data_IF_759106745490
#
_entry.id   IF_759106745490
#
_cell.length_a   1.000
_cell.length_b   1.000
_cell.length_c   1.000
_cell.angle_alpha   90.00
_cell.angle_beta   90.00
_cell.angle_gamma   90.00
#
_symmetry.space_group_name_H-M   'P 1'
#
loop_
_entity.id
_entity.type
_entity.pdbx_description
1 polymer ?
#
# COMPACT_ATOMS: atom_id res chain seq x y z
N UNK A 1 35.37 7.33 -9.64
CA UNK A 1 34.62 8.22 -10.02
C UNK A 1 33.05 8.02 -9.23
N UNK A 2 33.03 8.71 -8.33
CA UNK A 2 32.27 8.75 -6.74
C UNK A 2 30.92 9.21 -7.27
N UNK A 3 30.07 8.97 -6.99
CA UNK A 3 28.29 9.15 -7.24
C UNK A 3 28.17 9.62 -5.62
N UNK A 4 27.90 10.89 -5.45
CA UNK A 4 27.84 11.50 -3.68
C UNK A 4 26.45 10.59 -2.96
N UNK A 5 27.13 10.02 -2.02
CA UNK A 5 26.01 9.39 -0.80
C UNK A 5 25.42 10.40 0.01
N UNK A 6 24.32 10.61 -0.81
CA UNK A 6 23.32 11.85 -0.29
C UNK A 6 22.79 11.36 1.31
N UNK A 7 23.00 12.14 1.83
CA UNK A 7 23.06 11.81 3.70
C UNK A 7 21.16 11.41 3.54
N UNK A 8 21.38 10.10 4.00
CA UNK A 8 19.95 9.71 4.16
C UNK A 8 20.15 9.36 5.49
N UNK A 9 19.12 10.24 6.85
CA UNK A 9 19.02 10.15 8.02
C UNK A 9 18.71 8.64 8.43
N UNK A 10 18.40 8.37 9.92
CA UNK A 10 18.24 7.53 10.30
C UNK A 10 17.08 6.50 10.02
N UNK A 11 17.09 5.27 9.36
CA UNK A 11 15.82 4.33 8.51
C UNK A 11 15.07 4.80 9.41
N UNK A 12 14.06 5.59 8.47
CA UNK A 12 12.63 5.59 8.85
C UNK A 12 11.65 4.84 8.23
N UNK A 13 12.16 3.48 8.50
CA UNK A 13 11.71 2.66 8.44
C UNK A 13 10.41 1.50 9.53
N UNK A 14 8.95 1.98 8.87
CA UNK A 14 8.17 1.24 9.68
C UNK A 14 8.14 -0.49 9.61
N UNK A 15 8.30 -1.17 10.91
CA UNK A 15 8.29 -2.54 10.91
C UNK A 15 7.23 -2.99 10.48
N UNK A 16 7.01 -3.84 9.38
CA UNK A 16 5.92 -5.11 8.80
C UNK A 16 5.59 -5.76 10.08
N UNK A 17 4.13 -6.21 10.12
CA UNK A 17 3.86 -6.70 10.68
C UNK A 17 4.06 -8.05 10.07
N UNK A 18 3.87 -9.48 10.84
CA UNK A 18 4.09 -11.03 10.49
C UNK A 18 3.57 -11.57 9.67
N UNK A 19 3.98 -12.16 8.13
CA UNK A 19 3.46 -12.12 7.01
C UNK A 19 2.75 -11.28 6.18
N UNK A 20 3.41 -9.80 6.44
CA UNK A 20 3.33 -8.78 5.20
C UNK A 20 4.92 -8.74 4.32
N UNK A 21 4.53 -8.23 3.08
CA UNK A 21 5.82 -8.29 2.41
C UNK A 21 5.81 -6.76 2.03
N UNK A 22 6.93 -6.55 1.74
CA UNK A 22 6.86 -5.03 0.91
C UNK A 22 7.43 -5.22 -0.75
N UNK A 23 6.72 -4.63 -1.45
CA UNK A 23 6.68 -4.38 -2.82
C UNK A 23 7.41 -3.28 -3.28
N UNK A 24 8.03 -3.27 -4.13
CA UNK A 24 8.90 -2.24 -5.28
C UNK A 24 7.51 -1.75 -6.26
N UNK A 25 7.54 -0.74 -6.27
CA UNK A 25 6.72 -0.13 -7.38
C UNK A 25 6.60 -0.80 -8.93
N UNK A 26 7.94 -1.42 -9.19
CA UNK A 26 8.14 -1.76 -10.51
C UNK A 26 7.58 -3.15 -10.50
N UNK A 27 7.93 -4.34 -9.34
CA UNK A 27 6.64 -5.97 -9.05
C UNK A 27 5.33 -5.00 -9.12
N UNK A 28 5.02 -3.95 -8.02
CA UNK A 28 3.46 -3.82 -8.31
C UNK A 28 2.77 -3.44 -9.52
N UNK A 29 3.88 -2.54 -10.27
CA UNK A 29 3.12 -2.25 -12.05
C UNK A 29 2.95 -3.48 -12.78
N UNK A 30 4.17 -4.60 -12.44
CA UNK A 30 4.16 -5.67 -13.55
C UNK A 30 2.67 -6.49 -13.08
N UNK A 31 2.80 -6.80 -11.80
CA UNK A 31 1.63 -7.81 -10.74
C UNK A 31 0.21 -6.83 -11.26
N UNK A 32 -0.06 -5.35 -11.67
CA UNK A 32 -1.02 -5.32 -12.31
C UNK A 32 -1.41 -5.56 -13.82
N UNK A 33 -0.41 -5.12 -14.67
CA UNK A 33 0.06 -5.52 -16.09
C UNK A 33 -0.98 -6.75 -15.89
N UNK A 34 -0.11 -7.79 -15.64
CA UNK A 34 -0.33 -9.45 -15.61
C UNK A 34 -2.06 -9.47 -14.71
N UNK A 35 -2.62 -8.97 -14.20
CA UNK A 35 -4.42 -9.09 -13.48
C UNK A 35 -3.58 -9.76 -12.40
N UNK A 36 -2.35 -10.16 -11.68
CA UNK A 36 -2.21 -10.92 -10.72
C UNK A 36 -2.46 -10.37 -9.23
N UNK A 37 -3.55 -8.77 -9.23
CA UNK A 37 -2.99 -8.60 -7.92
C UNK A 37 -4.09 -7.47 -8.17
N UNK A 38 -4.71 -7.18 -6.18
CA UNK A 38 -5.53 -5.84 -6.22
C UNK A 38 -5.06 -5.02 -5.35
N UNK A 39 -4.92 -3.51 -6.12
CA UNK A 39 -4.58 -2.56 -5.57
C UNK A 39 -5.34 -1.93 -4.56
N UNK A 40 -4.75 -1.67 -3.31
CA UNK A 40 -5.86 -0.66 -2.47
C UNK A 40 -5.34 0.31 -1.74
N UNK A 41 -5.64 1.50 -1.83
CA UNK A 41 -5.43 3.13 -1.64
C UNK A 41 -6.08 3.30 -0.59
N UNK A 42 -5.36 3.18 0.64
CA UNK A 42 -5.80 3.93 1.63
C UNK A 42 -6.11 5.33 2.20
N UNK A 43 -5.25 5.94 1.20
CA UNK A 43 -5.38 7.47 1.36
C UNK A 43 -6.83 7.76 1.30
N UNK A 44 -7.04 9.23 2.00
CA UNK A 44 -7.98 10.14 2.30
C UNK A 44 -8.17 11.06 0.87
N UNK A 45 -8.21 12.49 1.76
CA UNK A 45 -8.12 13.39 0.99
C UNK A 45 -7.04 13.65 -0.32
N UNK A 46 -5.97 12.89 0.38
CA UNK A 46 -4.95 13.39 -0.66
C UNK A 46 -4.65 12.31 -1.70
N UNK A 47 -5.62 11.13 -1.98
CA UNK A 47 -5.84 10.64 -3.32
C UNK A 47 -6.51 11.68 -4.44
N UNK A 48 -6.72 13.03 -4.07
CA UNK A 48 -7.10 13.78 -5.14
C UNK A 48 -5.69 14.00 -6.07
N UNK A 49 -4.38 14.11 -5.68
CA UNK A 49 -3.57 13.98 -6.23
C UNK A 49 -3.24 13.56 -7.45
N UNK A 50 -3.91 11.99 -7.83
CA UNK A 50 -3.92 10.87 -8.55
C UNK A 50 -3.44 9.83 -8.09
N UNK A 51 -3.80 8.98 -8.42
CA UNK A 51 -4.22 7.44 -8.38
C UNK A 51 -4.18 6.48 -9.17
N UNK A 52 -3.65 5.20 -8.94
CA UNK A 52 -3.52 3.90 -9.37
C UNK A 52 -4.21 3.49 -10.29
N UNK A 53 -4.42 3.72 -11.51
CA UNK A 53 -5.30 3.53 -12.12
C UNK A 53 -6.14 1.48 -11.99
N UNK A 54 -7.63 1.60 -11.62
CA UNK A 54 -7.77 0.25 -10.90
C UNK A 54 -7.95 -0.24 -9.94
N UNK A 55 -7.22 0.92 -8.77
CA UNK A 55 -6.51 0.89 -7.76
C UNK A 55 -8.06 0.83 -7.06
N UNK A 56 -8.77 -0.15 -5.70
CA UNK A 56 -9.94 0.46 -4.69
C UNK A 56 -9.58 1.04 -3.69
N UNK A 57 -10.38 1.97 -3.62
CA UNK A 57 -10.30 3.26 -2.83
C UNK A 57 -11.10 2.63 -1.33
N UNK A 58 -9.63 2.31 -0.88
CA UNK A 58 -10.39 2.33 1.47
C UNK A 58 -9.98 2.90 2.32
N UNK A 59 -10.36 4.21 2.43
CA UNK A 59 -9.93 4.77 3.42
C UNK A 59 -9.71 4.89 4.61
N UNK A 60 -8.61 5.27 5.03
CA UNK A 60 -8.56 4.86 6.56
C UNK A 60 -8.13 6.30 7.64
N UNK A 61 -8.97 6.62 8.78
CA UNK A 61 -8.76 7.15 9.02
C UNK A 61 -8.41 6.92 10.88
N UNK A 62 -8.42 8.08 11.64
CA UNK A 62 -8.46 7.83 13.07
C UNK A 62 -9.72 7.35 13.91
N UNK A 63 -10.66 7.82 13.08
CA UNK A 63 -11.68 7.74 13.87
C UNK A 63 -12.60 6.93 13.21
N UNK A 64 -12.23 6.09 11.75
CA UNK A 64 -12.41 5.00 10.89
C UNK A 64 -10.92 4.19 10.45
N UNK A 65 -10.22 3.50 11.69
CA UNK A 65 -9.27 2.54 11.13
C UNK A 65 -9.53 1.32 10.32
N UNK A 66 -9.00 1.44 8.91
CA UNK A 66 -8.85 0.01 8.19
C UNK A 66 -9.02 -1.24 9.06
N UNK A 67 -8.50 -0.81 10.53
CA UNK A 67 -8.46 -2.59 11.63
C UNK A 67 -9.92 -2.78 11.60
N UNK A 68 -11.09 -1.55 11.73
CA UNK A 68 -12.80 -2.09 11.94
C UNK A 68 -13.27 -3.13 11.29
N UNK A 69 -12.42 -3.04 9.43
CA UNK A 69 -12.89 -3.56 8.04
C UNK A 69 -12.34 -4.42 7.62
N UNK A 70 -10.91 -5.17 8.57
CA UNK A 70 -11.12 -6.61 7.79
C UNK A 70 -11.60 -7.44 7.83
N UNK A 71 -12.31 -7.87 8.71
CA UNK A 71 -13.37 -8.70 7.97
C UNK A 71 -13.93 -8.97 6.65
N UNK A 72 -14.41 -8.03 6.58
CA UNK A 72 -15.04 -7.16 5.28
C UNK A 72 -13.87 -7.56 4.65
N UNK A 73 -13.30 -6.85 4.11
CA UNK A 73 -12.55 -6.58 3.45
C UNK A 73 -11.84 -7.67 2.78
N UNK A 74 -11.76 -9.12 3.57
CA UNK A 74 -10.78 -10.31 3.55
C UNK A 74 -11.81 -11.00 2.91
N UNK A 75 -13.61 -10.72 3.21
CA UNK A 75 -14.73 -11.38 2.59
C UNK A 75 -14.42 -10.48 0.92
N UNK A 76 -14.76 -9.53 0.87
CA UNK A 76 -14.49 -8.40 -0.56
C UNK A 76 -13.12 -9.17 -1.33
N UNK A 77 -12.14 -9.39 -0.92
CA UNK A 77 -10.40 -9.79 -1.74
C UNK A 77 -10.47 -11.03 -1.35
N UNK A 78 -11.65 -12.05 -1.33
CA UNK A 78 -11.24 -13.39 -1.22
C UNK A 78 -10.58 -14.20 -2.21
N UNK A 79 -11.50 -13.89 -3.39
CA UNK A 79 -10.57 -14.52 -5.17
C UNK A 79 -9.20 -13.76 -5.16
N UNK A 80 -9.36 -12.79 -4.72
CA UNK A 80 -7.46 -12.13 -5.23
C UNK A 80 -6.39 -13.02 -4.47
N UNK A 81 -5.74 -13.52 -5.39
CA UNK A 81 -4.00 -14.01 -5.08
C UNK A 81 -3.60 -13.00 -3.97
N UNK A 82 -3.65 -11.74 -4.18
CA UNK A 82 -2.20 -11.31 -4.13
C UNK A 82 -3.44 -9.37 -3.97
N UNK A 83 -3.32 -9.21 -2.34
CA UNK A 83 -4.23 -7.80 -1.99
C UNK A 83 -2.80 -7.07 -1.38
N UNK A 84 -2.86 -5.95 -1.88
CA UNK A 84 -1.29 -5.06 -1.57
C UNK A 84 -2.42 -3.44 -1.48
N UNK A 85 -1.80 -3.36 -0.14
CA UNK A 85 -2.17 -1.71 0.54
C UNK A 85 -0.45 -0.92 0.13
N UNK A 86 -1.50 0.44 -0.16
CA UNK A 86 -0.54 1.54 -0.12
C UNK A 86 -1.31 2.64 0.54
N UNK A 87 -0.29 3.55 1.32
CA UNK A 87 -0.53 5.61 1.59
C UNK A 87 0.26 6.19 1.03
N UNK A 88 0.08 7.40 1.31
CA UNK A 88 0.99 8.56 0.88
C UNK A 88 2.49 8.26 0.77
N UNK A 89 2.99 7.71 1.54
CA UNK A 89 4.29 7.65 1.85
C UNK A 89 4.63 5.43 2.50
N UNK A 90 3.54 4.81 2.14
CA UNK A 90 3.70 3.47 2.98
C UNK A 90 4.08 2.88 4.15
N UNK A 91 3.66 3.94 4.95
CA UNK A 91 4.19 3.75 6.32
C UNK A 91 3.64 3.73 7.69
N UNK A 92 2.35 4.65 7.93
CA UNK A 92 1.69 4.33 8.75
C UNK A 92 -0.23 3.56 8.27
N UNK A 93 -0.43 3.82 7.15
CA UNK A 93 -2.14 3.60 7.18
C UNK A 93 -2.32 2.26 6.46
N UNK A 94 -1.25 0.99 6.19
CA UNK A 94 -1.36 0.18 5.23
C UNK A 94 -1.23 -0.89 6.56
N UNK A 95 -1.12 -2.11 6.30
CA UNK A 95 -1.29 -3.44 7.78
C UNK A 95 0.10 -3.20 7.44
#
# INVERSE_FOLDING_TARGET
PSAPTGLLGPNMEVPLNKGVERLTPQEVHQLLRAGLCVVVDVRSADRASGHIQGAVHEPTSFEQPLLNRVPELAKRFSEAKLVIFHCQYSMHRGP
#
